data_IF_643622098623
#
_entry.id   IF_643622098623
#
_cell.length_a   1.000
_cell.length_b   1.000
_cell.length_c   1.000
_cell.angle_alpha   90.00
_cell.angle_beta   90.00
_cell.angle_gamma   90.00
#
_symmetry.space_group_name_H-M   'P 1'
#
loop_
_entity.id
_entity.type
_entity.pdbx_description
1 polymer ?
#
# COMPACT_ATOMS: atom_id res chain seq x y z
N UNK A 1 -20.21 2.61 -13.60
CA UNK A 1 -20.21 4.36 -13.43
C UNK A 1 -20.09 5.15 -12.12
N UNK A 2 -19.58 5.37 -11.14
CA UNK A 2 -18.97 6.06 -9.73
C UNK A 2 -20.16 7.30 -10.14
N UNK A 3 -21.17 7.69 -9.37
CA UNK A 3 -22.23 9.24 -9.82
C UNK A 3 -21.40 9.92 -8.69
N UNK A 4 -20.82 9.72 -7.49
CA UNK A 4 -19.93 10.20 -6.60
C UNK A 4 -18.48 9.43 -6.55
N UNK A 5 -17.43 10.52 -6.50
CA UNK A 5 -16.53 9.67 -5.96
C UNK A 5 -16.52 8.70 -4.09
N UNK A 6 -15.96 7.47 -4.11
CA UNK A 6 -16.25 6.66 -3.52
C UNK A 6 -14.87 6.13 -2.55
N UNK A 7 -13.90 6.79 -3.23
CA UNK A 7 -12.67 6.26 -2.16
C UNK A 7 -11.85 5.43 -3.00
N UNK A 8 -10.53 4.63 -2.63
CA UNK A 8 -10.17 3.86 -3.61
C UNK A 8 -10.59 2.19 -3.67
N UNK A 9 -11.44 1.96 -2.59
CA UNK A 9 -11.90 0.55 -2.74
C UNK A 9 -13.56 1.11 -2.83
N UNK A 10 -14.42 1.78 -2.50
CA UNK A 10 -16.07 1.79 -2.41
C UNK A 10 -16.79 1.58 -3.56
N UNK A 11 -15.84 1.89 -4.95
CA UNK A 11 -16.14 1.25 -5.80
C UNK A 11 -16.58 -0.08 -6.48
N UNK A 12 -15.50 -0.83 -5.74
CA UNK A 12 -15.48 -2.03 -6.20
C UNK A 12 -17.05 -2.93 -5.38
N UNK A 13 -18.00 -2.12 -4.34
CA UNK A 13 -19.39 -2.45 -4.13
C UNK A 13 -20.39 -2.60 -4.90
N UNK A 14 -20.14 -1.92 -6.40
CA UNK A 14 -21.06 -1.11 -7.84
C UNK A 14 -20.95 -2.57 -8.71
N UNK A 15 -19.60 -3.40 -8.55
CA UNK A 15 -19.42 -4.52 -9.51
C UNK A 15 -20.21 -5.56 -9.17
N UNK A 16 -21.04 -6.02 -9.48
CA UNK A 16 -21.64 -7.44 -9.38
C UNK A 16 -21.38 -8.68 -9.86
N UNK A 17 -20.33 -9.07 -10.95
CA UNK A 17 -20.17 -9.67 -11.96
C UNK A 17 -18.58 -10.30 -11.52
N UNK A 18 -17.89 -10.73 -10.66
CA UNK A 18 -16.94 -11.38 -10.16
C UNK A 18 -16.53 -12.55 -10.50
N UNK A 19 -16.03 -12.69 -11.28
CA UNK A 19 -15.62 -14.88 -11.68
C UNK A 19 -14.23 -14.63 -11.27
N UNK A 20 -13.60 -14.39 -10.27
CA UNK A 20 -12.48 -15.11 -9.28
C UNK A 20 -12.58 -14.80 -8.50
N UNK A 21 -11.88 -15.61 -7.14
CA UNK A 21 -11.91 -15.75 -5.89
C UNK A 21 -10.74 -15.26 -5.51
N UNK A 22 -10.27 -14.33 -5.97
CA UNK A 22 -9.06 -12.99 -5.57
C UNK A 22 -9.40 -12.10 -6.58
N UNK A 23 -9.59 -10.85 -5.88
CA UNK A 23 -9.21 -9.25 -6.66
C UNK A 23 -7.76 -8.98 -6.48
N UNK A 24 -7.32 -8.45 -7.38
CA UNK A 24 -6.37 -7.59 -7.45
C UNK A 24 -7.07 -6.22 -7.94
N UNK A 25 -6.64 -4.92 -6.77
CA UNK A 25 -6.89 -3.69 -6.92
C UNK A 25 -5.62 -2.90 -6.84
N UNK A 26 -5.80 -2.21 -7.48
CA UNK A 26 -4.71 -1.45 -8.10
C UNK A 26 -4.56 0.31 -8.16
N UNK A 27 -3.82 1.24 -7.53
CA UNK A 27 -3.96 2.58 -7.91
C UNK A 27 -3.41 2.86 -9.43
N UNK A 28 -4.01 3.63 -10.20
CA UNK A 28 -3.79 3.47 -11.35
C UNK A 28 -2.66 4.58 -11.98
N UNK A 29 -2.31 5.25 -10.80
CA UNK A 29 -1.03 6.24 -11.14
C UNK A 29 0.42 5.62 -10.42
N UNK A 30 0.64 4.42 -10.67
CA UNK A 30 1.95 3.40 -10.30
C UNK A 30 2.60 3.37 -11.05
N UNK A 31 3.96 3.44 -10.91
CA UNK A 31 4.65 3.07 -12.12
C UNK A 31 5.81 1.67 -11.25
N UNK A 32 5.53 0.54 -11.54
CA UNK A 32 6.37 -0.59 -10.57
C UNK A 32 6.72 -1.82 -11.68
N UNK A 33 7.50 -2.52 -11.25
CA UNK A 33 7.57 -3.94 -11.56
C UNK A 33 7.58 -5.04 -10.79
N UNK A 34 6.88 -4.61 -10.13
CA UNK A 34 6.55 -5.76 -8.81
C UNK A 34 6.08 -7.08 -9.72
N UNK A 35 6.55 -8.42 -9.03
CA UNK A 35 6.22 -9.72 -9.82
C UNK A 35 4.45 -10.03 -9.11
N UNK A 36 3.73 -10.00 -10.22
CA UNK A 36 2.44 -10.11 -9.56
C UNK A 36 2.27 -11.60 -9.13
N UNK A 37 3.62 -12.60 -10.14
CA UNK A 37 2.79 -13.85 -9.80
C UNK A 37 3.26 -14.48 -8.72
N UNK A 38 4.33 -13.80 -8.21
CA UNK A 38 4.86 -14.08 -6.76
C UNK A 38 4.44 -13.28 -6.02
N UNK A 39 3.67 -12.29 -5.54
CA UNK A 39 2.45 -11.60 -4.96
C UNK A 39 1.59 -12.56 -4.62
N UNK A 40 0.84 -13.02 -6.05
CA UNK A 40 -0.01 -14.51 -5.75
C UNK A 40 0.29 -15.55 -5.02
N UNK A 41 1.55 -15.96 -5.60
CA UNK A 41 1.72 -17.21 -4.60
C UNK A 41 2.02 -17.12 -3.27
N UNK A 42 2.71 -15.85 -2.99
CA UNK A 42 2.90 -15.15 -1.69
C UNK A 42 1.40 -15.18 -0.48
N UNK A 43 0.47 -14.81 -1.34
CA UNK A 43 -1.15 -14.21 -0.78
C UNK A 43 -1.61 -16.28 -0.47
N UNK A 44 -1.52 -16.90 -1.28
CA UNK A 44 -2.12 -18.06 -1.58
C UNK A 44 -1.46 -19.27 -0.69
N UNK A 45 -0.26 -19.16 -0.53
CA UNK A 45 0.51 -19.92 0.35
C UNK A 45 0.83 -19.17 1.73
N UNK A 46 0.41 -18.23 2.34
CA UNK A 46 -0.21 -17.99 3.45
C UNK A 46 -1.56 -18.16 4.24
N UNK A 47 -2.23 -18.50 2.82
CA UNK A 47 -3.85 -18.50 3.09
C UNK A 47 -4.33 -17.58 3.55
N UNK A 48 -3.98 -15.84 3.05
CA UNK A 48 -4.54 -14.23 3.53
C UNK A 48 -5.32 -14.13 2.99
N UNK A 49 -6.02 -13.31 3.99
CA UNK A 49 -7.40 -12.64 3.36
C UNK A 49 -7.08 -11.48 2.74
N UNK A 50 -6.26 -10.88 2.95
CA UNK A 50 -6.24 -9.25 2.14
C UNK A 50 -4.00 -9.42 2.21
N UNK A 51 -3.72 -8.77 1.00
CA UNK A 51 -2.06 -8.95 0.96
C UNK A 51 -1.90 -7.35 0.13
N UNK A 52 -0.70 -6.56 0.94
CA UNK A 52 -0.55 -5.63 0.43
C UNK A 52 1.06 -5.51 0.33
N UNK A 53 1.01 -4.92 -1.25
CA UNK A 53 2.21 -4.85 -1.71
C UNK A 53 2.86 -3.37 -0.62
N UNK A 54 4.28 -3.56 -0.34
CA UNK A 54 4.76 -2.45 0.53
C UNK A 54 5.91 -2.17 -0.33
N UNK A 55 6.50 -0.75 0.39
CA UNK A 55 8.35 -0.66 0.08
C UNK A 55 8.95 -0.20 0.98
N UNK A 56 10.27 -0.55 1.20
CA UNK A 56 10.83 -0.09 2.55
C UNK A 56 10.66 1.62 2.05
N UNK A 57 10.33 2.33 3.38
CA UNK A 57 10.73 3.29 3.94
C UNK A 57 11.73 3.84 4.81
N UNK A 58 12.74 4.76 4.71
CA UNK A 58 13.73 4.89 5.42
C UNK A 58 13.56 6.57 5.41
N UNK A 59 13.50 6.75 6.94
CA UNK A 59 13.81 8.48 7.47
C UNK A 59 15.32 8.47 8.13
N UNK A 60 16.12 9.04 7.59
CA UNK A 60 17.20 9.18 8.25
C UNK A 60 17.11 10.71 9.09
N UNK A 61 17.05 10.82 10.41
CA UNK A 61 17.39 12.04 11.26
C UNK A 61 18.89 12.57 11.09
N UNK A 62 19.50 13.64 10.92
CA UNK A 62 20.52 14.17 10.66
C UNK A 62 20.99 14.47 11.92
N UNK A 63 20.52 14.75 12.78
CA UNK A 63 20.99 15.17 14.42
C UNK A 63 20.16 14.34 15.53
N UNK A 64 21.18 14.95 16.84
CA UNK A 64 20.34 14.22 17.94
C UNK A 64 19.49 14.59 18.38
N UNK A 65 18.29 13.41 18.66
CA UNK A 65 16.78 13.72 18.95
C UNK A 65 16.60 13.14 20.42
N UNK A 66 16.53 13.60 21.64
CA UNK A 66 15.99 14.02 22.64
C UNK A 66 15.10 12.99 22.90
N UNK A 67 15.50 11.90 23.75
CA UNK A 67 14.00 11.47 24.66
C UNK A 67 13.46 11.95 25.76
N UNK A 68 12.51 12.24 25.55
CA UNK A 68 11.73 13.02 26.80
C UNK A 68 10.97 12.89 27.66
N UNK A 69 11.25 12.86 28.78
CA UNK A 69 10.14 12.29 29.89
C UNK A 69 8.72 12.84 30.30
N UNK A 70 8.95 14.08 30.42
CA UNK A 70 8.59 15.50 30.66
C UNK A 70 9.02 16.63 29.88
N UNK A 71 8.25 17.53 30.06
CA UNK A 71 8.62 19.29 29.29
C UNK A 71 10.10 19.50 29.30
N UNK A 72 10.85 19.01 30.51
CA UNK A 72 12.19 19.68 30.93
C UNK A 72 13.20 18.34 31.00
N UNK A 73 12.51 17.37 30.78
CA UNK A 73 14.16 15.83 31.68
C UNK A 73 14.26 15.71 30.64
N UNK A 74 15.90 15.40 30.14
CA UNK A 74 15.60 14.61 28.76
C UNK A 74 16.52 13.22 29.40
N UNK A 75 15.94 12.33 29.05
CA UNK A 75 15.96 11.20 29.27
C UNK A 75 16.92 10.18 28.46
N UNK A 76 17.06 10.40 27.03
CA UNK A 76 18.34 9.47 26.30
C UNK A 76 18.17 10.94 25.47
N UNK A 77 19.42 10.46 24.67
CA UNK A 77 19.66 11.19 23.50
C UNK A 77 20.12 10.08 22.40
N UNK A 78 19.64 9.99 21.38
CA UNK A 78 19.77 9.02 19.64
C UNK A 78 20.34 10.10 19.04
N UNK A 79 21.59 9.64 18.26
CA UNK A 79 22.32 10.42 17.66
C UNK A 79 22.15 10.22 16.87
N UNK A 80 21.97 11.01 15.14
CA UNK A 80 21.13 10.56 13.96
C UNK A 80 20.58 9.35 13.22
N UNK A 81 19.91 9.27 14.32
CA UNK A 81 18.67 7.87 14.34
C UNK A 81 17.97 7.99 12.85
N UNK A 82 18.22 6.74 12.34
CA UNK A 82 17.24 5.81 11.28
C UNK A 82 16.00 5.71 11.83
N UNK A 83 14.98 5.39 11.04
CA UNK A 83 13.77 4.94 11.05
C UNK A 83 13.41 3.57 9.71
N UNK A 84 13.09 2.73 10.08
CA UNK A 84 12.69 1.63 9.03
C UNK A 84 11.13 1.64 8.91
N UNK A 85 10.27 2.24 8.11
CA UNK A 85 9.25 1.74 7.79
C UNK A 85 8.61 0.70 6.78
N UNK A 86 7.46 0.67 6.29
CA UNK A 86 6.99 0.12 4.81
C UNK A 86 5.72 0.90 4.59
N UNK A 87 5.92 1.88 3.75
CA UNK A 87 4.90 2.24 2.94
C UNK A 87 4.24 1.44 2.02
N UNK A 88 2.52 2.20 2.43
CA UNK A 88 1.52 0.99 1.37
C UNK A 88 2.07 1.50 0.02
N UNK A 89 1.81 0.55 -0.89
CA UNK A 89 2.48 0.89 -2.20
C UNK A 89 1.08 0.71 -3.16
N UNK A 90 -0.10 0.95 -2.70
CA UNK A 90 -1.27 1.11 -3.61
C UNK A 90 -1.78 -0.06 -4.10
N UNK A 91 -1.14 -1.78 -3.94
CA UNK A 91 -1.49 -2.74 -4.76
C UNK A 91 -1.78 -4.04 -3.39
N UNK A 92 -3.10 -5.02 -4.17
CA UNK A 92 -3.80 -4.95 -3.14
C UNK A 92 -4.45 -6.75 -3.46
N UNK A 93 -3.93 -7.39 -2.75
CA UNK A 93 -4.71 -8.85 -3.49
C UNK A 93 -5.70 -9.11 -2.34
N UNK A 94 -7.18 -9.52 -2.67
CA UNK A 94 -8.34 -9.72 -1.60
C UNK A 94 -9.15 -10.72 -1.91
N UNK A 95 -9.12 -11.44 -1.07
CA UNK A 95 -10.87 -12.67 -0.99
C UNK A 95 -11.75 -11.66 -1.46
N UNK A 96 -12.52 -12.02 -2.74
CA UNK A 96 -14.03 -11.82 -3.33
C UNK A 96 -14.81 -11.73 -1.85
N UNK A 97 -14.79 -12.77 -1.37
CA UNK A 97 -16.02 -12.71 -0.19
C UNK A 97 -16.08 -11.37 0.86
N UNK A 98 -14.93 -11.23 0.91
CA UNK A 98 -14.60 -10.13 1.68
C UNK A 98 -15.33 -8.57 1.41
N UNK A 99 -15.22 -8.30 0.07
CA UNK A 99 -15.99 -7.58 -0.52
C UNK A 99 -17.07 -6.87 -0.38
N UNK A 100 -18.19 -7.58 0.56
CA UNK A 100 -19.83 -7.84 1.45
C UNK A 100 -19.65 -6.92 2.16
N UNK A 101 -17.91 -6.74 2.76
CA UNK A 101 -18.10 -5.54 3.79
C UNK A 101 -17.52 -4.31 3.65
N UNK A 102 -17.75 -3.91 2.07
CA UNK A 102 -17.81 -2.55 2.01
C UNK A 102 -18.81 -2.16 1.68
N UNK A 103 -18.74 -1.11 2.56
CA UNK A 103 -20.14 -0.43 3.13
C UNK A 103 -20.85 0.45 1.35
N UNK A 104 -21.78 0.23 0.99
CA UNK A 104 -22.69 0.59 0.29
C UNK A 104 -22.78 2.09 -0.11
N UNK A 105 -22.46 2.08 -1.52
CA UNK A 105 -22.56 4.44 -1.67
C UNK A 105 -21.80 5.37 -0.57
N UNK A 106 -20.61 4.78 0.09
CA UNK A 106 -20.39 5.27 0.83
C UNK A 106 -18.55 5.53 0.30
N UNK A 107 -18.25 6.71 0.68
CA UNK A 107 -16.33 6.88 0.43
C UNK A 107 -15.90 5.92 1.40
N UNK A 108 -14.85 5.17 1.05
CA UNK A 108 -14.36 4.50 1.93
C UNK A 108 -12.95 3.80 1.23
N UNK A 109 -11.72 4.10 1.66
CA UNK A 109 -10.15 4.20 1.50
C UNK A 109 -9.75 2.21 1.48
N UNK A 110 -8.70 1.87 1.16
CA UNK A 110 -8.32 0.84 0.95
C UNK A 110 -7.50 0.23 2.56
N UNK A 111 -7.23 1.66 3.08
CA UNK A 111 -6.35 1.43 4.44
C UNK A 111 -7.59 1.23 5.67
N UNK A 112 -8.85 1.87 5.26
CA UNK A 112 -10.39 2.19 6.22
C UNK A 112 -10.41 0.52 6.44
N UNK A 113 -10.51 -0.33 5.31
CA UNK A 113 -11.06 -1.30 4.65
C UNK A 113 -10.32 -2.52 5.33
N UNK A 114 -8.65 -1.77 5.30
CA UNK A 114 -7.31 -2.98 6.27
C UNK A 114 -7.53 -2.76 7.24
N UNK A 115 -7.59 -2.10 7.86
CA UNK A 115 -7.98 -1.51 9.28
C UNK A 115 -9.35 -2.60 9.91
N UNK A 116 -10.61 -2.28 8.94
CA UNK A 116 -11.40 -2.98 9.32
C UNK A 116 -11.38 -4.70 9.58
N UNK A 117 -10.75 -5.26 8.57
CA UNK A 117 -10.25 -6.91 9.01
C UNK A 117 -9.20 -6.74 9.53
N UNK A 118 -8.49 -6.11 9.73
CA UNK A 118 -7.34 -6.49 10.83
C UNK A 118 -8.10 -6.28 12.34
N UNK A 119 -9.49 -5.26 12.59
CA UNK A 119 -10.73 -5.53 13.90
C UNK A 119 -11.03 -6.96 14.01
N UNK A 120 -11.57 -7.54 12.71
CA UNK A 120 -12.15 -8.43 12.36
C UNK A 120 -11.40 -9.78 12.67
N UNK A 121 -10.36 -9.44 12.97
CA UNK A 121 -9.18 -10.79 13.36
C UNK A 121 -9.04 -11.36 11.99
N UNK A 122 -9.71 -10.99 11.02
CA UNK A 122 -8.49 -11.20 8.87
C UNK A 122 -7.66 -11.16 8.95
N UNK A 123 -6.66 -12.02 8.47
CA UNK A 123 -5.49 -12.49 8.11
C UNK A 123 -4.86 -11.40 6.83
N UNK A 124 -4.15 -10.17 7.50
CA UNK A 124 -4.01 -8.90 6.72
C UNK A 124 -2.11 -9.40 6.79
N UNK A 125 -1.51 -9.36 5.17
CA UNK A 125 -0.22 -9.69 5.32
C UNK A 125 0.24 -8.49 4.47
N UNK A 126 1.78 -7.96 4.09
CA UNK A 126 2.36 -7.41 3.34
C UNK A 126 3.26 -8.44 2.80
N UNK A 127 3.58 -8.01 1.10
CA UNK A 127 4.24 -8.29 0.11
C UNK A 127 5.73 -7.23 0.34
N UNK A 128 6.55 -7.53 0.48
CA UNK A 128 8.04 -6.39 -0.14
C UNK A 128 7.92 -6.17 -1.61
N UNK A 129 7.77 -5.49 -2.13
CA UNK A 129 8.35 -5.21 -3.30
C UNK A 129 9.75 -5.17 -3.15
N UNK A 130 10.96 -6.06 -4.45
CA UNK A 130 11.79 -6.08 -4.38
C UNK A 130 12.95 -4.66 -5.80
N UNK A 131 11.46 -4.60 -6.23
CA UNK A 131 12.28 -3.16 -7.93
C UNK A 131 11.80 -2.36 -6.94
N UNK A 132 11.34 -1.51 -8.35
CA UNK A 132 10.94 0.04 -8.31
C UNK A 132 9.72 -0.11 -7.94
N UNK A 133 9.31 1.14 -7.29
CA UNK A 133 7.92 1.61 -7.43
C UNK A 133 7.94 3.00 -7.02
N UNK A 134 7.09 3.81 -7.58
CA UNK A 134 6.99 5.25 -7.87
C UNK A 134 5.81 5.40 -7.86
N UNK A 135 5.07 6.70 -7.50
CA UNK A 135 4.15 6.69 -7.37
C UNK A 135 3.22 8.24 -8.13
N UNK A 136 3.43 8.59 -9.12
CA UNK A 136 2.96 9.53 -9.78
C UNK A 136 1.98 10.41 -9.62
N UNK A 137 2.05 10.96 -8.12
CA UNK A 137 0.95 11.89 -7.84
C UNK A 137 1.45 13.67 -8.28
N UNK A 138 2.50 13.73 -9.09
CA UNK A 138 2.85 15.32 -9.82
C UNK A 138 3.17 15.19 -10.93
N UNK A 139 3.21 16.41 -11.62
CA UNK A 139 3.33 16.13 -12.68
C UNK A 139 5.31 15.99 -13.27
N UNK A 140 5.68 16.77 -11.94
CA UNK A 140 7.35 16.01 -11.81
C UNK A 140 7.93 14.59 -12.12
N UNK A 141 6.75 13.81 -11.53
CA UNK A 141 7.28 12.57 -11.07
C UNK A 141 7.10 11.83 -12.83
N UNK A 142 6.16 12.35 -13.62
CA UNK A 142 5.62 11.87 -14.64
C UNK A 142 7.03 12.07 -15.64
N UNK A 143 7.48 13.23 -15.53
CA UNK A 143 8.91 13.48 -16.18
C UNK A 143 9.86 12.29 -15.57
N UNK A 144 10.21 12.09 -14.53
CA UNK A 144 11.20 11.44 -14.00
C UNK A 144 10.77 9.88 -14.43
N UNK A 145 9.73 9.77 -14.30
CA UNK A 145 9.39 8.50 -14.97
C UNK A 145 9.56 8.33 -16.15
N UNK A 146 9.33 9.12 -17.19
CA UNK A 146 9.69 9.08 -18.50
C UNK A 146 10.76 9.03 -18.75
N UNK A 147 11.89 9.35 -18.05
CA UNK A 147 13.23 9.35 -18.29
C UNK A 147 13.92 8.10 -17.78
N UNK A 148 13.35 7.41 -16.68
CA UNK A 148 13.94 6.48 -15.98
C UNK A 148 13.30 5.21 -16.95
N UNK A 149 11.89 4.93 -17.63
CA UNK A 149 11.85 3.89 -18.34
C UNK A 149 12.37 4.27 -19.79
N UNK A 150 13.18 5.35 -19.91
CA UNK A 150 14.13 5.57 -21.42
C UNK A 150 15.41 4.52 -21.25
N UNK A 151 15.84 4.68 -19.86
CA UNK A 151 16.57 4.49 -19.37
C UNK A 151 16.58 2.50 -19.32
N UNK A 152 15.90 2.29 -18.76
CA UNK A 152 15.42 0.96 -18.86
C UNK A 152 15.93 0.31 -19.95
N UNK A 153 14.46 0.83 -21.11
CA UNK A 153 15.12 0.39 -22.45
C UNK A 153 16.41 0.36 -23.04
N UNK A 154 17.62 0.91 -22.65
CA UNK A 154 18.84 0.88 -23.43
C UNK A 154 19.19 -0.10 -22.56
N UNK A 155 19.22 -0.95 -21.61
CA UNK A 155 20.02 -2.00 -20.90
C UNK A 155 19.30 -3.26 -21.27
#
# INVERSE_FOLDING_TARGET
REEKFLGTIGSLEIIDDWHNDTILLMNSDLFTNIDFESFYIHFKKHNADMSVAAVPYNINIPYGIFEIENIREIKGVKEKPSFYYYANAGIYLIKRELLSLIPKDTFYNATDFMDKLIELGKKVIRFPIAGYWIDIGKPEDFKNVQEFARNLGRM
#
